data_IF_067378284111
#
_entry.id   IF_067378284111
#
_cell.length_a   1.000
_cell.length_b   1.000
_cell.length_c   1.000
_cell.angle_alpha   90.00
_cell.angle_beta   90.00
_cell.angle_gamma   90.00
#
_symmetry.space_group_name_H-M   'P 1'
#
loop_
_entity.id
_entity.type
_entity.pdbx_description
1 polymer ?
#
# COMPACT_ATOMS: atom_id res chain seq x y z
N UNK A 1 2.81 6.61 -15.89
CA UNK A 1 3.41 6.06 -15.06
C UNK A 1 2.80 4.52 -15.57
N UNK A 2 3.17 3.43 -15.62
CA UNK A 2 2.60 2.02 -15.74
C UNK A 2 2.26 1.65 -14.46
N UNK A 3 1.16 0.33 -13.98
CA UNK A 3 0.81 0.18 -13.15
C UNK A 3 2.22 -0.49 -12.86
N UNK A 4 3.12 -1.53 -13.28
CA UNK A 4 4.49 -1.60 -12.59
C UNK A 4 5.47 -0.90 -12.25
N UNK A 5 5.01 0.32 -12.54
CA UNK A 5 6.52 1.31 -12.25
C UNK A 5 5.47 2.10 -10.88
N UNK A 6 4.42 1.82 -10.90
CA UNK A 6 3.55 2.21 -9.66
C UNK A 6 3.77 1.33 -8.78
N UNK A 7 3.47 -0.13 -8.50
CA UNK A 7 3.94 -1.21 -8.18
C UNK A 7 4.97 -0.88 -7.24
N UNK A 8 6.15 -0.80 -8.09
CA UNK A 8 7.78 -0.85 -7.47
C UNK A 8 7.98 0.42 -6.73
N UNK A 9 7.06 1.76 -7.13
CA UNK A 9 7.48 2.97 -6.65
C UNK A 9 6.93 2.40 -4.83
N UNK A 10 5.35 2.30 -4.87
CA UNK A 10 4.43 1.76 -3.65
C UNK A 10 5.25 1.21 -3.19
N UNK A 11 6.29 -0.06 -3.61
CA UNK A 11 6.91 -1.39 -2.86
C UNK A 11 7.94 -0.25 -2.05
N UNK A 12 8.56 0.45 -2.71
CA UNK A 12 9.87 1.24 -2.27
C UNK A 12 9.21 1.95 -0.73
N UNK A 13 8.39 2.60 -0.93
CA UNK A 13 8.14 3.58 -0.05
C UNK A 13 7.59 2.54 1.03
N UNK A 14 6.91 1.58 0.96
CA UNK A 14 6.50 0.51 2.11
C UNK A 14 7.70 -0.11 2.78
N UNK A 15 8.76 -0.37 1.90
CA UNK A 15 9.83 -1.05 2.43
C UNK A 15 10.77 0.20 3.09
N UNK A 16 10.90 1.31 2.76
CA UNK A 16 11.38 2.42 3.24
C UNK A 16 10.64 2.39 4.50
N UNK A 17 9.37 2.41 4.95
CA UNK A 17 8.90 2.44 6.71
C UNK A 17 9.22 1.34 7.23
N UNK A 18 8.87 0.44 6.36
CA UNK A 18 9.30 -1.00 7.26
C UNK A 18 10.53 -0.83 8.09
N UNK A 19 11.57 -0.16 7.31
CA UNK A 19 12.73 -0.18 7.61
C UNK A 19 13.13 0.33 8.82
N UNK A 20 12.29 1.38 8.98
CA UNK A 20 12.49 2.39 10.09
C UNK A 20 11.84 1.92 11.25
N UNK A 21 10.74 1.14 10.71
CA UNK A 21 9.96 0.67 12.12
C UNK A 21 11.03 -0.68 13.02
N UNK A 22 11.49 -1.26 11.91
CA UNK A 22 12.25 -2.38 12.36
C UNK A 22 13.53 -1.94 13.10
N UNK A 23 13.75 -0.38 12.62
CA UNK A 23 15.36 -0.62 13.01
C UNK A 23 15.11 0.03 14.27
N UNK A 24 13.82 0.67 14.98
CA UNK A 24 12.88 1.21 15.92
C UNK A 24 13.79 2.31 16.29
N UNK A 25 13.86 3.16 15.01
CA UNK A 25 14.11 4.39 15.18
C UNK A 25 12.80 5.44 15.44
N UNK A 26 12.52 5.89 16.35
CA UNK A 26 11.50 6.39 17.05
C UNK A 26 11.50 7.83 16.29
N UNK A 27 12.64 8.37 16.28
CA UNK A 27 12.83 9.80 15.54
C UNK A 27 12.15 10.03 14.29
N UNK A 28 12.25 8.72 13.39
CA UNK A 28 11.75 8.68 12.11
C UNK A 28 10.69 7.74 12.08
N UNK A 29 9.88 8.00 13.13
CA UNK A 29 8.31 6.93 12.77
C UNK A 29 7.61 7.85 11.95
N UNK A 30 7.25 9.35 12.01
CA UNK A 30 6.86 10.39 11.72
C UNK A 30 7.19 10.14 10.00
N UNK A 31 8.16 9.88 9.48
CA UNK A 31 8.73 9.64 7.66
C UNK A 31 8.05 8.22 7.66
N UNK A 32 7.86 7.51 8.39
CA UNK A 32 7.70 5.95 8.47
C UNK A 32 6.39 6.04 7.94
N UNK A 33 5.82 6.62 8.70
CA UNK A 33 4.46 6.80 8.31
C UNK A 33 3.57 7.82 7.44
N UNK A 34 4.76 8.85 6.90
CA UNK A 34 4.20 9.21 5.57
C UNK A 34 4.46 8.48 4.42
N UNK A 35 5.91 7.71 4.70
CA UNK A 35 6.33 6.82 3.46
C UNK A 35 5.05 5.80 3.15
N UNK A 36 4.42 5.14 4.43
CA UNK A 36 3.75 4.51 4.58
C UNK A 36 2.59 4.37 3.76
N UNK A 37 2.11 5.69 4.19
CA UNK A 37 0.62 6.64 3.71
C UNK A 37 0.84 6.48 2.05
N UNK A 38 2.34 7.57 1.78
CA UNK A 38 2.42 7.21 0.16
C UNK A 38 2.10 6.26 -0.59
N UNK A 39 3.04 5.04 0.28
CA UNK A 39 2.88 3.76 -0.80
C UNK A 39 1.27 3.15 -0.71
N UNK A 40 0.32 3.36 0.13
CA UNK A 40 -1.22 2.74 -0.14
C UNK A 40 -1.97 4.05 -0.91
N UNK A 41 -1.09 5.33 -0.79
CA UNK A 41 -1.85 5.97 -1.50
C UNK A 41 -1.81 5.63 -3.26
N UNK A 42 -0.22 5.04 -3.58
CA UNK A 42 -0.30 4.89 -5.00
C UNK A 42 -1.48 3.60 -5.27
N UNK A 43 -0.85 2.27 -4.27
CA UNK A 43 -1.66 1.22 -4.72
C UNK A 43 -3.22 1.61 -4.59
N UNK A 44 -3.95 2.58 -3.56
CA UNK A 44 -5.19 2.68 -3.99
C UNK A 44 -5.55 3.30 -5.22
N UNK A 45 -4.59 4.29 -5.76
CA UNK A 45 -4.73 5.18 -7.39
C UNK A 45 -5.13 4.27 -8.25
N UNK A 46 -4.06 3.17 -8.27
CA UNK A 46 -3.61 2.29 -9.27
C UNK A 46 -4.48 0.84 -9.52
N UNK A 47 -4.65 0.27 -8.41
CA UNK A 47 -5.49 -0.74 -7.67
C UNK A 47 -6.74 -0.87 -7.59
N UNK A 48 -7.32 0.16 -7.70
CA UNK A 48 -8.82 0.69 -7.50
C UNK A 48 -9.53 -0.83 -7.97
N UNK A 49 -9.38 -0.95 -9.26
CA UNK A 49 -10.26 -2.00 -10.31
C UNK A 49 -10.34 -3.09 -9.67
N UNK A 50 -8.92 -3.60 -9.19
CA UNK A 50 -8.85 -4.62 -8.37
C UNK A 50 -9.62 -4.58 -7.44
N UNK A 51 -9.65 -3.48 -6.23
CA UNK A 51 -9.95 -3.57 -5.16
C UNK A 51 -11.73 -3.84 -5.46
N UNK A 52 -12.14 -3.21 -6.13
CA UNK A 52 -13.33 -3.18 -6.61
C UNK A 52 -14.31 -4.61 -6.90
N UNK A 53 -13.31 -5.50 -7.91
CA UNK A 53 -13.48 -6.83 -7.82
C UNK A 53 -13.32 -7.72 -6.58
N UNK A 54 -12.20 -7.39 -5.48
CA UNK A 54 -12.45 -8.13 -4.87
C UNK A 54 -13.51 -7.95 -3.81
N UNK A 55 -13.85 -6.79 -4.12
CA UNK A 55 -15.43 -6.59 -2.69
C UNK A 55 -16.55 -7.53 -3.77
N UNK A 56 -16.56 -7.27 -4.70
CA UNK A 56 -17.43 -7.95 -4.97
C UNK A 56 -17.25 -9.57 -4.98
N UNK A 57 -16.06 -10.47 -5.34
CA UNK A 57 -15.94 -11.36 -5.00
C UNK A 57 -16.21 -11.99 -3.42
N UNK A 58 -16.10 -10.78 -2.60
CA UNK A 58 -16.44 -11.18 -1.06
C UNK A 58 -17.65 -10.96 -0.70
N UNK A 59 -18.44 -9.95 -1.72
CA UNK A 59 -20.30 -10.19 -1.30
C UNK A 59 -20.54 -11.59 -1.81
N UNK A 60 -20.45 -12.04 -3.23
CA UNK A 60 -20.49 -13.58 -3.50
C UNK A 60 -19.82 -14.38 -2.49
N UNK A 61 -18.90 -14.60 -1.88
CA UNK A 61 -18.46 -15.68 -1.03
C UNK A 61 -20.02 -15.47 0.55
N UNK A 62 -20.00 -13.55 0.76
CA UNK A 62 -20.99 -13.58 2.07
C UNK A 62 -22.54 -14.26 1.73
N UNK A 63 -23.10 -14.04 0.36
CA UNK A 63 -24.26 -14.70 -0.02
C UNK A 63 -24.08 -16.01 -0.39
N UNK A 64 -24.87 -16.84 0.97
CA UNK A 64 -25.11 -18.04 0.61
C UNK A 64 -25.99 -18.95 -0.64
#
# INVERSE_FOLDING_TARGET
MTIDQAYGKALKYLEAANAIWEAQDKERYCIAENYHNEGLKIMNQYFSETKVLTQIQDIDSILP
#
